data_IF_871380313048
#
_entry.id   IF_871380313048
#
_cell.length_a   1.000
_cell.length_b   1.000
_cell.length_c   1.000
_cell.angle_alpha   90.00
_cell.angle_beta   90.00
_cell.angle_gamma   90.00
#
_symmetry.space_group_name_H-M   'P 1'
#
loop_
_entity.id
_entity.type
_entity.pdbx_description
1 polymer ?
#
# COMPACT_ATOMS: atom_id res chain seq x y z
N UNK A 1 47.22 -37.85 -7.00
CA UNK A 1 46.74 -38.25 -8.03
C UNK A 1 44.97 -38.66 -8.25
N UNK A 2 43.93 -37.50 -8.09
CA UNK A 2 42.72 -36.91 -8.88
C UNK A 2 42.77 -35.54 -9.14
N UNK A 3 42.94 -35.21 -10.01
CA UNK A 3 42.98 -33.54 -10.91
C UNK A 3 41.70 -33.26 -10.55
N UNK A 4 41.70 -32.30 -10.40
CA UNK A 4 41.54 -30.81 -11.49
C UNK A 4 39.94 -30.86 -11.66
N UNK A 5 39.47 -29.54 -11.38
CA UNK A 5 38.16 -28.79 -12.55
C UNK A 5 37.07 -29.46 -12.38
N UNK A 6 36.03 -28.89 -11.24
CA UNK A 6 34.75 -28.41 -11.42
C UNK A 6 34.54 -27.20 -10.78
N UNK A 7 34.96 -26.00 -11.12
CA UNK A 7 34.74 -24.77 -10.82
C UNK A 7 33.95 -24.10 -12.11
N UNK A 8 32.67 -23.59 -11.37
CA UNK A 8 32.19 -22.19 -11.88
C UNK A 8 31.64 -22.60 -13.82
N UNK A 9 30.08 -23.06 -13.91
CA UNK A 9 29.49 -23.29 -14.86
C UNK A 9 28.12 -23.12 -14.09
N UNK A 10 27.61 -22.66 -13.58
CA UNK A 10 26.06 -22.52 -12.61
C UNK A 10 26.06 -21.11 -12.57
N UNK A 11 26.59 -19.60 -13.40
CA UNK A 11 26.23 -18.46 -13.43
C UNK A 11 26.91 -17.89 -14.52
N UNK A 12 26.51 -17.79 -15.76
CA UNK A 12 26.69 -17.17 -16.78
C UNK A 12 25.57 -16.97 -18.00
N UNK A 13 24.45 -16.84 -17.67
CA UNK A 13 23.43 -16.43 -18.39
C UNK A 13 23.01 -14.78 -17.29
N UNK A 14 23.92 -14.02 -17.09
CA UNK A 14 23.99 -12.47 -16.76
C UNK A 14 22.59 -11.97 -17.00
N UNK A 15 21.28 -12.11 -16.21
CA UNK A 15 20.21 -11.72 -16.68
C UNK A 15 20.76 -10.38 -17.22
N UNK A 16 20.00 -10.29 -18.32
CA UNK A 16 20.64 -9.02 -19.32
C UNK A 16 20.02 -7.98 -18.37
N UNK A 17 20.51 -6.36 -18.48
CA UNK A 17 20.10 -5.43 -17.78
C UNK A 17 18.85 -4.85 -18.78
N UNK A 18 18.10 -5.97 -18.41
CA UNK A 18 16.30 -5.16 -19.10
C UNK A 18 15.99 -3.81 -18.31
N UNK A 19 15.87 -3.11 -19.33
CA UNK A 19 15.36 -1.56 -18.96
C UNK A 19 13.70 -2.07 -18.62
N UNK A 20 13.28 -2.26 -17.59
CA UNK A 20 12.67 -2.37 -17.13
C UNK A 20 11.40 -0.69 -17.38
N UNK A 21 10.74 -0.96 -18.37
CA UNK A 21 9.68 0.17 -18.66
C UNK A 21 7.83 -0.52 -18.18
N UNK A 22 8.09 -1.20 -17.35
CA UNK A 22 6.62 -1.66 -16.82
C UNK A 22 6.23 -0.80 -15.70
N UNK A 23 5.32 -0.73 -15.70
CA UNK A 23 4.80 0.00 -14.09
C UNK A 23 4.78 -0.27 -12.86
N UNK A 24 5.97 -1.54 -12.89
CA UNK A 24 6.18 -2.35 -11.39
C UNK A 24 6.18 -3.67 -11.72
N UNK A 25 7.47 -4.44 -10.78
CA UNK A 25 8.38 -3.98 -10.40
C UNK A 25 9.52 -3.00 -11.45
N UNK A 26 9.73 -1.48 -10.70
CA UNK A 26 10.69 -1.00 -11.61
C UNK A 26 12.32 -1.36 -11.10
N UNK A 27 13.22 -0.44 -11.95
CA UNK A 27 14.82 -1.01 -11.79
C UNK A 27 14.90 -0.28 -10.39
N UNK A 28 16.15 -0.91 -9.87
CA UNK A 28 15.99 -0.98 -8.26
C UNK A 28 17.46 -0.21 -8.38
N UNK A 29 17.78 0.96 -7.63
CA UNK A 29 19.07 1.60 -7.62
C UNK A 29 20.78 0.80 -7.30
N UNK A 30 21.24 0.54 -7.95
CA UNK A 30 22.74 -0.80 -7.22
C UNK A 30 22.89 -0.44 -5.51
N UNK A 31 22.91 1.01 -5.02
CA UNK A 31 23.35 1.30 -3.39
C UNK A 31 21.96 0.42 -2.92
N UNK A 32 21.17 0.68 -2.91
CA UNK A 32 19.57 0.18 -2.29
C UNK A 32 20.03 -1.25 -2.60
N UNK A 33 19.78 -2.31 -3.60
CA UNK A 33 20.53 -3.74 -3.84
C UNK A 33 21.58 -4.21 -3.19
N UNK A 34 22.89 -3.71 -2.77
CA UNK A 34 23.94 -3.62 -1.89
C UNK A 34 23.65 -3.62 -0.76
N UNK A 35 22.50 -2.49 -0.17
CA UNK A 35 22.05 -2.66 1.31
C UNK A 35 21.60 -3.32 1.69
N UNK A 36 20.94 -3.81 1.07
CA UNK A 36 19.68 -4.79 1.24
C UNK A 36 20.86 -6.75 1.59
N UNK A 37 21.72 -6.61 0.92
CA UNK A 37 22.95 -7.90 1.38
C UNK A 37 23.70 -7.54 2.98
N UNK A 38 23.07 -6.29 3.78
CA UNK A 38 23.63 -6.11 5.03
C UNK A 38 23.33 -7.86 5.67
N UNK A 39 24.00 -7.51 6.95
CA UNK A 39 24.29 -9.11 8.16
C UNK A 39 22.52 -8.54 8.49
N UNK A 40 22.40 -9.95 8.78
CA UNK A 40 21.01 -10.02 9.32
C UNK A 40 21.13 -9.79 11.13
N UNK A 41 20.23 -8.76 11.44
CA UNK A 41 20.23 -8.45 13.14
C UNK A 41 18.65 -8.81 13.29
N UNK A 42 18.84 -9.47 14.48
CA UNK A 42 17.45 -9.82 15.42
C UNK A 42 16.48 -8.96 15.35
N UNK A 43 15.48 -9.80 14.87
CA UNK A 43 14.06 -8.48 14.77
C UNK A 43 13.26 -7.63 15.93
N UNK A 44 13.47 -9.17 16.97
CA UNK A 44 13.01 -8.70 18.34
C UNK A 44 13.65 -7.94 19.15
N UNK A 45 15.19 -7.50 18.79
CA UNK A 45 16.71 -7.20 19.35
C UNK A 45 16.25 -5.70 19.42
N UNK A 46 16.95 -3.86 20.20
CA UNK A 46 17.14 -3.05 20.17
C UNK A 46 17.58 -2.11 18.54
N UNK A 47 18.62 -2.97 17.87
CA UNK A 47 18.73 -2.67 16.60
C UNK A 47 17.31 -2.46 14.97
N UNK A 48 17.08 -3.32 15.49
CA UNK A 48 15.49 -3.95 14.70
C UNK A 48 14.61 -3.00 15.36
N UNK A 49 14.26 -2.37 16.62
CA UNK A 49 13.26 -1.63 17.21
C UNK A 49 13.44 -0.05 16.58
N UNK A 50 14.70 0.45 16.61
CA UNK A 50 14.85 1.91 15.97
C UNK A 50 15.00 1.51 14.49
N UNK A 51 15.21 0.72 13.66
CA UNK A 51 15.10 0.48 12.53
C UNK A 51 13.34 0.60 11.95
N UNK A 52 12.68 -0.35 12.69
CA UNK A 52 11.06 0.32 12.91
C UNK A 52 10.72 1.57 13.09
N UNK A 53 10.96 2.18 14.11
CA UNK A 53 10.32 3.29 14.34
C UNK A 53 11.03 4.26 13.26
N UNK A 54 11.87 3.96 13.09
CA UNK A 54 12.77 5.74 12.07
C UNK A 54 11.74 5.26 10.27
N UNK A 55 11.89 4.08 10.18
CA UNK A 55 11.23 3.59 8.77
C UNK A 55 9.34 4.00 9.14
N UNK A 56 9.15 4.01 10.26
CA UNK A 56 7.23 4.14 10.11
C UNK A 56 7.36 5.82 10.31
N UNK A 57 8.45 6.02 10.92
CA UNK A 57 7.68 7.56 11.02
C UNK A 57 8.76 8.33 9.78
N UNK A 58 9.17 7.81 8.44
CA UNK A 58 9.73 8.10 6.91
C UNK A 58 8.40 7.72 6.44
N UNK A 59 7.66 6.60 6.27
CA UNK A 59 6.48 6.21 5.87
C UNK A 59 5.15 7.14 6.37
N UNK A 60 5.14 7.81 7.51
CA UNK A 60 4.18 9.10 7.76
C UNK A 60 4.76 10.15 7.17
N UNK A 61 5.48 10.64 6.94
CA UNK A 61 5.85 11.88 6.41
C UNK A 61 5.91 11.51 4.58
N UNK A 62 5.68 10.24 4.47
CA UNK A 62 5.18 9.95 2.59
C UNK A 62 3.42 10.16 2.50
N UNK A 63 3.10 9.66 3.33
CA UNK A 63 1.41 9.48 3.56
C UNK A 63 0.60 10.86 4.11
N UNK A 64 1.77 11.65 4.20
CA UNK A 64 0.98 13.01 5.02
C UNK A 64 0.35 12.81 5.71
N UNK A 65 0.36 11.86 7.30
CA UNK A 65 -0.07 11.78 8.24
C UNK A 65 0.24 11.19 9.51
N UNK A 66 -0.37 12.10 10.32
CA UNK A 66 -0.40 11.13 11.76
C UNK A 66 -1.26 10.33 12.24
N UNK A 67 -2.03 9.81 11.54
CA UNK A 67 -2.41 8.17 11.95
C UNK A 67 -1.52 7.07 12.03
N UNK A 68 -1.79 5.70 12.66
CA UNK A 68 -0.91 4.84 12.56
C UNK A 68 -0.45 4.42 11.18
N UNK A 69 0.77 3.65 10.90
CA UNK A 69 1.12 3.08 9.71
C UNK A 69 1.96 2.04 9.72
N UNK A 70 1.96 1.03 8.84
CA UNK A 70 1.99 -0.39 9.17
C UNK A 70 2.77 -0.90 8.13
N UNK A 71 3.74 -2.14 8.56
CA UNK A 71 4.61 -2.85 7.33
C UNK A 71 4.22 -4.23 7.31
N UNK A 72 3.75 -4.77 6.06
CA UNK A 72 3.57 -5.80 6.15
C UNK A 72 4.63 -6.79 5.25
N UNK A 73 5.16 -7.55 5.73
CA UNK A 73 6.26 -8.44 4.57
C UNK A 73 5.25 -9.28 3.61
N UNK A 74 5.05 -8.39 2.24
CA UNK A 74 3.98 -9.12 1.12
C UNK A 74 4.17 -7.82 0.65
N UNK A 75 2.84 -8.46 -0.52
CA UNK A 75 3.29 -7.92 -1.94
C UNK A 75 1.88 -6.38 -1.83
N UNK A 76 1.69 -5.41 -2.24
CA UNK A 76 0.22 -4.36 -1.95
C UNK A 76 -1.00 -5.25 -2.12
N UNK A 77 -1.19 -6.26 -2.61
CA UNK A 77 -2.37 -6.84 -2.40
C UNK A 77 -2.47 -7.08 -1.36
N UNK A 78 -1.58 -7.69 -0.62
CA UNK A 78 -1.60 -8.41 0.95
C UNK A 78 -2.04 -7.15 2.18
N UNK A 79 -1.47 -5.51 1.52
CA UNK A 79 -2.26 -4.68 2.19
C UNK A 79 -4.04 -4.05 1.82
N UNK A 80 -3.91 -4.26 0.67
CA UNK A 80 -5.27 -4.20 0.21
C UNK A 80 -6.55 -5.14 0.93
N UNK A 81 -5.93 -6.97 1.32
CA UNK A 81 -6.74 -7.21 1.80
C UNK A 81 -6.89 -7.07 3.30
N UNK A 82 -6.00 -6.51 3.69
CA UNK A 82 -5.17 -6.26 5.20
C UNK A 82 -6.84 -4.93 5.14
N UNK A 83 -6.67 -4.37 4.53
CA UNK A 83 -7.76 -3.08 4.74
C UNK A 83 -9.08 -3.53 4.53
N UNK A 84 -9.53 -4.46 3.90
CA UNK A 84 -10.62 -5.50 3.91
C UNK A 84 -11.01 -6.00 5.17
N UNK A 85 -10.28 -6.89 5.29
CA UNK A 85 -10.48 -7.47 7.17
C UNK A 85 -9.92 -7.36 7.64
N UNK A 86 -9.90 -6.23 8.09
CA UNK A 86 -9.79 -4.60 9.25
C UNK A 86 -10.41 -3.96 9.52
N UNK A 87 -11.59 -3.78 8.22
CA UNK A 87 -12.41 -2.80 8.90
C UNK A 87 -14.38 -3.64 8.16
N UNK A 88 -14.07 -4.00 7.83
CA UNK A 88 -15.34 -4.92 7.22
C UNK A 88 -15.58 -6.52 7.64
N UNK A 89 -17.16 -6.54 7.98
CA UNK A 89 -17.69 -7.72 8.26
C UNK A 89 -18.23 -8.30 7.06
N UNK A 90 -18.38 -9.79 7.41
CA UNK A 90 -19.29 -10.88 6.19
C UNK A 90 -20.61 -10.06 6.11
N UNK A 91 -21.25 -10.07 5.05
CA UNK A 91 -22.45 -8.95 4.99
C UNK A 91 -22.78 -7.68 4.75
N UNK A 92 -21.24 -7.10 5.34
CA UNK A 92 -20.88 -5.64 5.03
C UNK A 92 -21.55 -5.24 3.66
N UNK A 93 -22.04 -4.23 3.14
CA UNK A 93 -22.10 -3.58 1.71
C UNK A 93 -21.74 -2.21 1.58
N UNK A 94 -20.25 -2.71 0.27
CA UNK A 94 -19.34 -1.55 0.46
C UNK A 94 -19.66 -1.19 -1.64
N UNK A 95 -19.04 0.16 -1.71
CA UNK A 95 -19.02 0.16 -3.11
C UNK A 95 -17.67 0.48 -3.67
N UNK A 96 -17.92 -0.33 -4.64
CA UNK A 96 -16.12 -0.55 -5.30
C UNK A 96 -16.04 0.65 -6.64
N UNK A 97 -15.55 1.54 -6.48
CA UNK A 97 -15.36 2.64 -7.45
C UNK A 97 -13.90 2.09 -8.77
N UNK A 98 -14.27 1.51 -9.31
CA UNK A 98 -12.95 1.10 -10.60
C UNK A 98 -13.41 1.61 -12.00
N UNK A 99 -12.04 1.85 -12.28
CA UNK A 99 -11.53 2.34 -13.91
C UNK A 99 -10.98 1.51 -14.70
N UNK A 100 -10.55 0.12 -13.72
CA UNK A 100 -9.51 -0.63 -14.38
C UNK A 100 -9.10 -1.96 -14.05
N UNK A 101 -8.13 -2.73 -14.23
CA UNK A 101 -7.90 -3.84 -13.57
C UNK A 101 -7.72 -3.83 -11.81
N UNK A 102 -7.19 -3.24 -11.73
CA UNK A 102 -6.38 -2.89 -10.08
C UNK A 102 -7.57 -2.18 -9.56
N UNK A 103 -8.02 -1.34 -10.02
CA UNK A 103 -10.02 -1.37 -9.04
C UNK A 103 -10.47 -2.32 -8.66
N UNK A 104 -10.50 -3.33 -9.96
CA UNK A 104 -11.44 -4.26 -9.94
C UNK A 104 -10.91 -5.27 -8.56
N UNK A 105 -9.61 -5.26 -8.20
CA UNK A 105 -9.15 -6.36 -7.36
C UNK A 105 -9.88 -6.20 -6.00
N UNK A 106 -10.23 -4.70 -5.12
CA UNK A 106 -10.70 -4.96 -3.87
C UNK A 106 -12.18 -5.29 -4.23
N UNK A 107 -13.26 -5.52 -5.53
CA UNK A 107 -14.11 -5.79 -5.38
C UNK A 107 -14.02 -7.60 -5.49
N UNK A 108 -12.95 -8.24 -6.00
CA UNK A 108 -12.89 -9.27 -5.79
C UNK A 108 -12.24 -9.77 -4.97
N UNK A 109 -11.08 -9.41 -3.98
CA UNK A 109 -10.99 -9.59 -2.46
C UNK A 109 -12.21 -9.63 -1.80
N UNK A 110 -13.12 -8.47 -1.64
CA UNK A 110 -14.21 -7.83 -0.84
C UNK A 110 -14.97 -9.03 -0.87
N UNK A 111 -15.64 -9.86 -2.62
CA UNK A 111 -16.38 -10.98 -2.91
C UNK A 111 -16.23 -11.95 -2.20
N UNK A 112 -14.56 -12.36 -1.96
CA UNK A 112 -14.06 -13.65 -1.67
C UNK A 112 -14.02 -13.80 0.08
N UNK A 113 -14.33 -12.54 0.76
CA UNK A 113 -14.67 -12.22 2.25
C UNK A 113 -15.95 -12.12 2.51
N UNK A 114 -16.51 -12.31 1.64
CA UNK A 114 -18.53 -12.49 1.78
C UNK A 114 -19.13 -10.94 2.38
N UNK A 115 -18.43 -9.83 1.78
CA UNK A 115 -18.95 -8.80 1.54
C UNK A 115 -20.01 -8.12 0.52
N UNK A 116 -20.82 -8.02 0.62
CA UNK A 116 -21.76 -7.51 -0.55
C UNK A 116 -21.11 -6.13 -1.27
N UNK A 117 -21.02 -6.62 -2.23
CA UNK A 117 -19.99 -5.23 -2.93
C UNK A 117 -21.10 -4.77 -4.68
N UNK A 118 -21.11 -3.61 -4.12
CA UNK A 118 -21.96 -2.43 -6.03
C UNK A 118 -20.69 -2.14 -6.10
N UNK A 119 -20.56 -2.90 -7.32
CA UNK A 119 -19.33 -1.98 -8.71
C UNK A 119 -19.92 -1.35 -9.32
N UNK A 120 -19.24 0.21 -8.96
CA UNK A 120 -19.34 1.68 -9.47
C UNK A 120 -18.23 1.50 -10.81
N UNK A 121 -18.79 0.64 -12.01
CA UNK A 121 -17.66 0.42 -13.32
C UNK A 121 -18.17 2.09 -14.45
N UNK A 122 -16.85 1.98 -14.43
CA UNK A 122 -16.69 3.60 -15.56
C UNK A 122 -15.55 2.64 -16.63
N UNK A 123 -15.80 3.28 -18.07
CA UNK A 123 -14.94 2.89 -19.15
C UNK A 123 -13.38 3.37 -19.04
N UNK A 124 -12.76 2.20 -19.13
CA UNK A 124 -10.92 2.54 -19.25
C UNK A 124 -10.79 3.59 -20.33
N UNK A 125 -9.51 3.97 -19.22
CA UNK A 125 -9.13 5.56 -19.50
C UNK A 125 -10.51 6.88 -19.03
N UNK A 126 -11.49 6.42 -18.39
CA UNK A 126 -11.97 7.61 -18.14
C UNK A 126 -11.72 7.54 -16.12
N UNK A 127 -11.63 8.31 -15.58
CA UNK A 127 -12.07 9.11 -14.01
C UNK A 127 -13.03 8.70 -13.74
N UNK A 128 -13.39 8.42 -11.81
CA UNK A 128 -14.64 8.46 -11.34
C UNK A 128 -15.42 9.63 -11.85
N UNK A 129 -16.29 9.58 -11.85
CA UNK A 129 -17.20 10.46 -12.51
C UNK A 129 -18.36 10.92 -10.80
N UNK A 130 -18.19 11.97 -10.56
CA UNK A 130 -18.75 12.83 -8.72
C UNK A 130 -19.84 12.39 -9.14
N UNK A 131 -20.90 12.68 -10.05
CA UNK A 131 -22.27 12.89 -9.76
C UNK A 131 -23.05 11.45 -10.21
N UNK A 132 -22.29 10.67 -10.88
CA UNK A 132 -22.25 8.56 -10.51
C UNK A 132 -22.18 8.12 -9.25
N UNK A 133 -21.02 8.80 -8.41
CA UNK A 133 -21.20 8.28 -7.09
C UNK A 133 -21.51 8.54 -6.50
N UNK A 134 -22.09 9.90 -6.33
CA UNK A 134 -23.38 10.37 -5.73
C UNK A 134 -24.34 9.82 -5.97
N UNK A 135 -24.78 9.30 -6.82
CA UNK A 135 -26.14 8.88 -7.54
C UNK A 135 -26.02 7.08 -6.95
N UNK A 136 -24.91 6.88 -6.72
CA UNK A 136 -25.13 5.34 -6.32
C UNK A 136 -24.94 5.39 -4.99
N UNK A 137 -24.47 6.52 -4.15
CA UNK A 137 -24.22 6.88 -2.58
C UNK A 137 -25.76 7.17 -1.91
N UNK A 138 -26.70 7.78 -2.62
CA UNK A 138 -28.06 7.76 -2.40
C UNK A 138 -28.93 6.85 -2.44
N UNK A 139 -28.36 5.39 -3.59
CA UNK A 139 -29.46 4.84 -4.00
C UNK A 139 -28.87 3.39 -2.58
N UNK A 140 -27.64 3.42 -2.33
CA UNK A 140 -27.60 2.88 -1.34
C UNK A 140 -26.88 3.83 -0.03
N UNK A 141 -27.52 3.67 0.83
CA UNK A 141 -27.47 4.76 2.37
C UNK A 141 -26.93 3.96 3.23
N UNK A 142 -27.30 2.64 2.84
CA UNK A 142 -26.65 1.41 3.94
C UNK A 142 -25.07 0.72 3.85
N UNK A 143 -24.24 1.75 3.01
CA UNK A 143 -22.74 0.89 2.41
C UNK A 143 -21.82 1.86 3.51
N UNK A 144 -21.26 0.61 3.96
CA UNK A 144 -20.39 0.84 5.04
C UNK A 144 -19.11 2.15 4.92
N UNK A 145 -18.73 1.73 3.52
CA UNK A 145 -17.10 1.80 3.04
C UNK A 145 -17.40 2.36 1.37
N UNK A 146 -16.50 2.95 0.73
CA UNK A 146 -16.04 3.50 -0.48
C UNK A 146 -14.90 3.24 -0.85
N UNK A 147 -14.78 1.64 -1.90
CA UNK A 147 -13.35 1.46 -2.02
C UNK A 147 -12.97 2.34 -3.70
N UNK A 148 -11.80 2.94 -3.67
CA UNK A 148 -11.06 3.78 -4.54
C UNK A 148 -10.03 3.42 -5.18
N UNK A 149 -9.44 3.28 -5.94
CA UNK A 149 -7.95 3.01 -6.78
C UNK A 149 -7.32 4.92 -7.17
N UNK A 150 -6.46 5.50 -6.00
CA UNK A 150 -6.25 6.80 -6.61
C UNK A 150 -5.24 6.83 -8.10
N UNK A 151 -4.71 6.13 -8.76
CA UNK A 151 -4.11 5.73 -10.04
C UNK A 151 -3.91 4.70 -10.23
N UNK A 152 -5.09 4.19 -11.12
CA UNK A 152 -5.25 2.77 -11.91
C UNK A 152 -4.16 2.67 -13.47
N UNK A 153 -2.97 1.68 -12.78
CA UNK A 153 -1.76 1.48 -13.63
C UNK A 153 -2.37 0.80 -14.73
N UNK A 154 -3.06 0.12 -14.77
CA UNK A 154 -3.69 -0.32 -16.51
C UNK A 154 -3.98 0.53 -17.37
N UNK A 155 -4.79 1.42 -16.86
CA UNK A 155 -5.08 2.54 -17.85
C UNK A 155 -4.88 3.54 -18.27
N UNK A 156 -3.83 4.23 -16.24
CA UNK A 156 -2.71 5.11 -16.91
C UNK A 156 -3.60 6.33 -16.61
N UNK A 157 -5.06 6.29 -15.60
CA UNK A 157 -5.75 7.18 -15.15
C UNK A 157 -5.03 7.62 -13.80
N UNK A 158 -4.96 8.80 -13.55
CA UNK A 158 -5.33 9.47 -11.83
C UNK A 158 -6.86 9.72 -11.21
N UNK A 159 -7.09 8.82 -10.37
CA UNK A 159 -8.31 9.56 -9.95
C UNK A 159 -8.17 10.64 -9.21
N UNK A 160 -9.13 12.05 -9.24
CA UNK A 160 -9.39 13.13 -8.17
C UNK A 160 -9.64 12.89 -6.98
N UNK A 161 -8.68 11.79 -6.41
CA UNK A 161 -9.16 11.60 -4.78
C UNK A 161 -9.52 12.32 -3.67
N UNK A 162 -9.00 13.76 -3.97
CA UNK A 162 -9.50 14.67 -3.11
C UNK A 162 -11.01 15.05 -3.71
N UNK A 163 -11.20 15.42 -4.57
CA UNK A 163 -12.83 15.57 -4.60
C UNK A 163 -14.01 13.99 -4.41
N UNK A 164 -13.08 12.77 -4.74
CA UNK A 164 -13.74 11.83 -4.42
C UNK A 164 -13.92 11.52 -2.51
N UNK A 165 -13.13 11.83 -2.09
CA UNK A 165 -13.11 11.92 -0.85
C UNK A 165 -13.97 12.88 0.05
N UNK A 166 -14.34 13.79 -0.78
CA UNK A 166 -15.00 14.95 0.18
C UNK A 166 -16.50 14.60 -0.47
N UNK A 167 -16.42 14.09 -1.61
CA UNK A 167 -18.08 13.50 -1.47
C UNK A 167 -18.26 12.63 -0.67
N UNK A 168 -17.40 11.72 -0.50
CA UNK A 168 -17.79 10.32 0.46
C UNK A 168 -17.91 10.75 1.60
N UNK A 169 -16.72 11.18 2.37
CA UNK A 169 -17.05 11.96 3.68
C UNK A 169 -17.15 13.51 3.95
N UNK A 170 -17.67 14.28 3.21
CA UNK A 170 -18.47 15.74 3.32
C UNK A 170 -20.14 15.67 3.67
N UNK A 171 -20.47 14.58 2.21
CA UNK A 171 -22.14 14.51 1.73
C UNK A 171 -22.46 13.08 2.68
N UNK A 172 -22.05 12.16 2.81
CA UNK A 172 -22.35 10.80 3.44
C UNK A 172 -21.96 9.98 4.46
N UNK A 173 -20.95 10.87 4.88
CA UNK A 173 -20.13 9.95 5.80
C UNK A 173 -19.48 8.67 5.94
N UNK A 174 -19.04 8.23 4.58
CA UNK A 174 -18.90 6.86 4.78
C UNK A 174 -17.15 6.86 4.96
N UNK A 175 -16.65 5.51 4.89
CA UNK A 175 -15.61 4.83 5.15
C UNK A 175 -14.67 5.33 3.89
N UNK A 176 -13.56 5.79 3.24
CA UNK A 176 -12.69 6.05 2.22
C UNK A 176 -11.43 5.05 2.35
N UNK A 177 -11.48 4.12 1.20
CA UNK A 177 -10.44 2.91 1.07
C UNK A 177 -10.20 3.11 0.22
N UNK A 178 -8.68 3.22 -0.31
CA UNK A 178 -8.15 3.75 -0.92
C UNK A 178 -7.10 2.50 -1.44
N UNK A 179 -6.45 2.15 -2.71
CA UNK A 179 -5.35 1.78 -3.27
C UNK A 179 -4.53 2.58 -3.27
N UNK A 180 -3.56 2.94 -3.01
CA UNK A 180 -2.62 3.86 -3.40
C UNK A 180 -1.25 3.07 -3.52
N UNK A 181 -1.02 1.97 -4.51
CA UNK A 181 -0.22 1.32 -4.60
C UNK A 181 0.83 2.16 -5.77
N UNK A 182 0.31 2.39 -6.80
CA UNK A 182 0.49 3.13 -8.04
C UNK A 182 0.93 4.68 -7.52
N UNK A 183 0.23 5.27 -6.33
CA UNK A 183 0.06 6.67 -6.91
C UNK A 183 0.74 7.07 -5.03
N UNK A 184 0.88 6.15 -3.89
CA UNK A 184 2.25 6.97 -3.31
C UNK A 184 3.55 6.59 -3.47
N UNK A 185 3.94 8.11 -2.83
CA UNK A 185 5.58 8.22 -3.48
C UNK A 185 5.69 8.57 -4.36
N UNK A 186 4.44 8.92 -5.29
CA UNK A 186 4.71 9.15 -7.03
C UNK A 186 4.43 10.82 -7.01
N UNK A 187 2.71 10.39 -6.54
CA UNK A 187 1.70 11.58 -6.78
C UNK A 187 1.57 12.25 -5.21
N UNK A 188 1.08 13.28 -5.20
CA UNK A 188 0.76 13.58 -4.01
C UNK A 188 -0.53 13.06 -3.18
N UNK A 189 -0.50 12.62 -2.44
CA UNK A 189 -1.72 11.69 -1.23
C UNK A 189 -1.63 12.63 -0.04
N UNK A 190 -2.71 13.19 0.28
CA UNK A 190 -3.08 14.33 1.80
C UNK A 190 -3.79 13.47 2.10
N UNK A 191 -3.27 12.31 3.12
CA UNK A 191 -3.73 11.29 4.08
C UNK A 191 -5.00 11.74 4.81
N UNK A 192 -4.25 13.05 5.78
CA UNK A 192 -5.36 13.47 6.54
C UNK A 192 -6.18 14.65 6.21
N UNK A 193 -5.53 15.35 5.17
CA UNK A 193 -6.23 16.70 5.07
C UNK A 193 -7.46 16.46 4.05
N UNK A 194 -7.04 15.39 3.47
CA UNK A 194 -8.41 14.50 2.45
C UNK A 194 -9.70 13.77 3.38
N UNK A 195 -8.89 13.36 4.70
CA UNK A 195 -9.85 12.27 5.75
C UNK A 195 -9.61 10.93 5.06
N UNK A 196 -8.92 10.45 4.23
CA UNK A 196 -8.88 8.84 3.97
C UNK A 196 -8.66 8.10 5.32
N UNK A 197 -9.42 6.62 5.29
CA UNK A 197 -9.65 5.86 6.28
C UNK A 197 -8.54 5.43 6.37
N UNK A 198 -8.23 4.52 5.34
CA UNK A 198 -7.29 3.73 4.98
C UNK A 198 -6.58 4.07 3.38
N UNK A 199 -5.24 4.10 3.69
CA UNK A 199 -4.46 3.75 2.32
C UNK A 199 -3.36 2.83 2.20
N UNK A 200 -3.63 2.07 1.30
CA UNK A 200 -2.60 1.25 0.69
C UNK A 200 -1.73 0.97 -0.17
N UNK A 201 -0.61 0.72 -0.05
CA UNK A 201 0.65 0.51 -1.26
C UNK A 201 1.66 -0.22 -0.66
N UNK A 202 2.47 -0.56 -1.82
CA UNK A 202 3.81 -1.32 -1.68
C UNK A 202 4.58 -0.94 -2.50
N UNK A 203 6.14 -1.55 -2.05
CA UNK A 203 7.33 -1.34 -2.32
C UNK A 203 7.94 -1.17 -3.88
N UNK A 204 7.15 -1.76 -4.60
CA UNK A 204 8.02 -1.97 -5.86
C UNK A 204 7.78 -1.05 -6.58
N UNK A 205 7.16 0.21 -6.68
CA UNK A 205 6.62 1.32 -6.78
C UNK A 205 7.47 2.70 -6.99
N UNK A 206 7.01 4.09 -6.55
CA UNK A 206 7.89 4.57 -6.74
C UNK A 206 8.51 5.08 -5.52
N UNK A 207 8.80 4.17 -4.51
CA UNK A 207 9.50 3.57 -3.64
C UNK A 207 10.92 3.18 -4.07
N UNK A 208 10.84 2.65 -4.90
CA UNK A 208 12.43 2.44 -5.30
C UNK A 208 12.71 1.13 -4.78
N UNK A 209 12.43 -0.12 -4.26
CA UNK A 209 12.65 -1.02 -3.56
C UNK A 209 12.14 -2.31 -4.48
N UNK A 210 12.40 -3.58 -3.93
CA UNK A 210 11.88 -5.04 -4.63
C UNK A 210 10.75 -5.02 -4.18
N UNK A 211 10.09 -5.96 -4.67
CA UNK A 211 9.07 -5.96 -4.12
C UNK A 211 8.94 -7.13 -2.79
N UNK A 212 8.45 -6.75 -1.81
CA UNK A 212 8.57 -7.72 -0.55
C UNK A 212 7.97 -7.00 0.62
N UNK A 213 7.77 -5.85 0.65
CA UNK A 213 6.91 -4.97 1.77
C UNK A 213 5.57 -4.06 0.84
N UNK A 214 4.76 -4.21 1.90
CA UNK A 214 3.50 -3.18 1.90
C UNK A 214 3.55 -2.43 2.85
N UNK A 215 2.56 -1.22 2.67
CA UNK A 215 2.19 -0.57 3.49
C UNK A 215 0.72 -0.03 3.64
N UNK A 216 0.64 0.65 4.58
CA UNK A 216 -1.19 0.35 5.01
C UNK A 216 -1.14 1.58 6.49
N UNK A 217 -1.95 2.53 5.92
CA UNK A 217 -2.42 4.09 6.83
C UNK A 217 -3.63 3.41 7.61
N UNK A 218 -4.03 3.53 8.75
CA UNK A 218 -4.96 3.87 9.43
C UNK A 218 -5.37 4.58 10.39
N UNK A 219 -6.86 5.21 9.76
CA UNK A 219 -7.07 6.53 10.56
C UNK A 219 -7.62 5.96 12.30
N UNK A 220 -7.90 6.95 12.89
CA UNK A 220 -8.98 6.55 13.79
C UNK A 220 -10.46 5.95 13.41
N UNK A 221 -11.09 6.13 12.91
CA UNK A 221 -12.19 5.70 12.05
C UNK A 221 -12.11 4.37 11.38
N UNK A 222 -11.05 4.27 11.00
CA UNK A 222 -10.75 2.90 10.48
C UNK A 222 -10.40 1.92 11.87
N UNK A 223 -9.73 2.50 12.88
CA UNK A 223 -9.85 1.76 14.21
C UNK A 223 -11.11 1.41 14.84
N UNK A 224 -12.22 2.11 14.81
CA UNK A 224 -13.47 2.14 15.21
C UNK A 224 -13.97 0.92 14.31
N UNK A 225 -13.92 0.63 13.23
CA UNK A 225 -14.38 0.30 12.02
C UNK A 225 -13.73 -1.13 12.60
N UNK A 226 -12.50 -1.42 12.72
CA UNK A 226 -12.00 -3.02 13.28
C UNK A 226 -12.71 -3.14 14.32
N UNK A 227 -12.25 -2.42 15.30
CA UNK A 227 -13.12 -2.78 16.65
C UNK A 227 -14.58 -3.40 16.81
N UNK A 228 -15.12 -3.07 15.52
CA UNK A 228 -16.26 -3.56 15.26
C UNK A 228 -16.35 -5.13 14.11
N UNK A 229 -15.06 -5.22 13.28
CA UNK A 229 -15.15 -6.28 12.55
C UNK A 229 -14.89 -7.65 12.92
N UNK A 230 -16.28 -8.23 12.23
CA UNK A 230 -16.13 -9.89 12.86
C UNK A 230 -15.50 -10.54 11.93
N UNK A 231 -14.69 -10.05 10.57
CA UNK A 231 -14.09 -10.84 10.19
C UNK A 231 -12.68 -11.55 10.71
N UNK A 232 -12.67 -13.39 10.05
CA UNK A 232 -11.72 -13.89 10.64
C UNK A 232 -10.34 -13.71 9.80
N UNK A 233 -9.44 -13.69 11.13
CA UNK A 233 -7.85 -12.65 10.50
C UNK A 233 -6.35 -13.45 11.39
N UNK A 234 -5.53 -13.18 10.78
CA UNK A 234 -4.63 -13.67 11.80
C UNK A 234 -3.46 -13.26 11.37
N UNK A 235 -2.64 -13.18 10.41
CA UNK A 235 -1.43 -12.57 9.56
C UNK A 235 -1.43 -11.86 9.36
N UNK A 236 -2.84 -11.04 8.38
CA UNK A 236 -3.14 -9.66 8.33
C UNK A 236 -3.78 -8.86 9.24
N UNK A 237 -3.76 -9.28 10.82
CA UNK A 237 -4.53 -8.60 11.89
C UNK A 237 -4.12 -7.16 12.46
N UNK A 238 -4.63 -5.94 11.88
CA UNK A 238 -3.91 -5.33 12.44
C UNK A 238 -3.46 -4.79 13.86
N UNK A 239 -4.42 -5.24 14.55
CA UNK A 239 -4.49 -5.41 16.13
C UNK A 239 -2.89 -5.75 16.83
N UNK A 240 -2.68 -6.82 16.38
CA UNK A 240 -1.00 -7.54 16.39
C UNK A 240 -0.37 -6.62 15.71
N UNK A 241 -0.06 -6.20 14.98
CA UNK A 241 0.46 -4.91 14.31
C UNK A 241 0.70 -3.59 15.30
N UNK A 242 -0.18 -3.34 15.23
CA UNK A 242 -0.55 -2.80 16.32
C UNK A 242 0.09 -2.71 17.91
N UNK A 243 0.20 -3.63 18.62
CA UNK A 243 0.27 -4.22 19.41
C UNK A 243 2.06 -4.91 19.40
N UNK A 244 2.45 -5.12 18.59
CA UNK A 244 3.50 -5.23 18.35
C UNK A 244 4.75 -4.34 18.35
N UNK A 245 4.18 -3.00 17.34
CA UNK A 245 4.60 -2.02 16.92
C UNK A 245 5.11 -1.08 18.62
N UNK A 246 4.01 -1.20 19.44
CA UNK A 246 5.02 -0.69 20.88
C UNK A 246 5.63 -0.96 21.54
N UNK A 247 5.96 -2.52 20.96
CA UNK A 247 7.36 -2.93 21.58
C UNK A 247 8.43 -2.92 21.22
N UNK A 248 8.12 -2.21 19.52
CA UNK A 248 9.18 -2.15 18.42
C UNK A 248 9.58 -3.71 17.88
N UNK A 249 8.67 -4.25 17.67
CA UNK A 249 9.08 -5.50 16.84
C UNK A 249 7.47 -5.34 15.67
N UNK A 250 7.94 -6.36 14.69
CA UNK A 250 6.73 -6.89 14.04
C UNK A 250 5.89 -7.83 14.51
N UNK A 251 4.84 -8.09 14.31
CA UNK A 251 3.74 -9.44 15.00
C UNK A 251 4.78 -10.69 14.51
N UNK A 252 5.61 -11.03 13.16
CA UNK A 252 5.92 -12.16 12.59
C UNK A 252 7.33 -11.63 11.96
N UNK A 253 8.43 -12.63 11.74
CA UNK A 253 9.45 -12.29 11.38
C UNK A 253 9.40 -12.07 10.03
N UNK A 254 10.04 -10.48 9.96
CA UNK A 254 9.93 -9.74 8.87
C UNK A 254 10.91 -9.80 7.49
N UNK A 255 10.81 -8.97 6.20
CA UNK A 255 11.71 -8.88 5.49
C UNK A 255 12.93 -8.27 5.96
N UNK A 256 13.68 -8.35 6.92
CA UNK A 256 14.33 -7.71 7.43
C UNK A 256 15.50 -7.01 6.14
N UNK A 257 15.62 -7.89 5.34
CA UNK A 257 16.99 -7.14 3.97
C UNK A 257 16.48 -5.93 3.65
N UNK A 258 14.79 -6.40 3.38
CA UNK A 258 13.91 -4.87 2.21
C UNK A 258 13.16 -3.83 3.91
N UNK A 259 13.73 -4.16 4.75
CA UNK A 259 13.45 -3.09 5.65
C UNK A 259 14.65 -2.11 5.96
N UNK A 260 15.91 -2.73 5.53
CA UNK A 260 17.56 -1.67 5.31
C UNK A 260 17.54 -0.76 3.87
N UNK A 261 16.78 -1.77 3.16
CA UNK A 261 16.19 -1.03 1.96
C UNK A 261 15.47 0.44 2.00
N UNK A 262 14.49 0.05 2.76
CA UNK A 262 13.52 1.12 2.81
C UNK A 262 13.83 2.23 3.78
N UNK A 263 14.98 1.86 4.65
CA UNK A 263 15.74 2.84 5.55
C UNK A 263 16.83 4.18 4.92
N UNK A 264 16.81 3.32 3.68
CA UNK A 264 17.50 4.18 2.91
C UNK A 264 16.92 4.63 1.86
N UNK A 265 16.26 3.86 1.24
CA UNK A 265 15.26 4.94 0.32
C UNK A 265 14.64 6.18 1.19
N UNK A 266 13.96 6.24 2.02
CA UNK A 266 13.48 7.17 2.83
C UNK A 266 14.46 7.97 3.29
N UNK A 267 15.42 8.15 3.79
CA UNK A 267 16.70 9.08 3.70
C UNK A 267 16.80 9.81 2.65
N UNK A 268 16.84 9.34 1.20
CA UNK A 268 16.47 9.66 -0.40
C UNK A 268 15.91 10.64 -0.33
N UNK A 269 14.35 9.88 -0.06
CA UNK A 269 13.03 10.81 -0.24
C UNK A 269 12.99 12.10 0.60
N UNK A 270 13.42 11.92 1.76
CA UNK A 270 13.38 13.25 2.58
C UNK A 270 14.47 13.82 2.03
N UNK A 271 15.25 13.51 2.19
CA UNK A 271 16.99 14.55 1.00
C UNK A 271 15.93 14.90 -0.35
N UNK A 272 15.44 14.38 -0.88
CA UNK A 272 14.88 15.05 -2.56
C UNK A 272 13.76 16.19 -2.05
N UNK A 273 13.15 15.52 -1.07
CA UNK A 273 11.98 16.47 -0.30
C UNK A 273 10.53 15.83 -1.55
N UNK A 274 9.08 15.88 -1.26
CA UNK A 274 8.07 15.18 -1.22
C UNK A 274 7.96 16.36 -2.76
N UNK A 275 8.01 17.43 -2.82
CA UNK A 275 7.83 18.65 -4.39
C UNK A 275 8.74 18.30 -4.91
N UNK A 276 10.06 17.96 -4.98
CA UNK A 276 10.93 17.70 -5.88
C UNK A 276 10.32 16.23 -6.35
N UNK A 277 10.42 15.08 -5.19
CA UNK A 277 9.79 13.86 -6.27
C UNK A 277 8.65 13.70 -6.76
N UNK A 278 7.57 14.78 -6.82
CA UNK A 278 6.42 14.75 -7.65
C UNK A 278 6.49 15.23 -8.91
N UNK A 279 7.53 16.44 -8.86
CA UNK A 279 7.81 17.16 -10.10
C UNK A 279 8.50 16.29 -10.93
N UNK A 280 9.65 15.52 -10.43
CA UNK A 280 10.32 14.32 -11.21
C UNK A 280 9.41 13.04 -11.81
N UNK A 281 8.37 12.75 -11.03
CA UNK A 281 7.67 12.14 -11.60
C UNK A 281 6.73 12.57 -12.83
N UNK A 282 6.55 14.33 -12.73
CA UNK A 282 5.38 14.41 -13.72
C UNK A 282 5.81 14.42 -14.88
N UNK A 283 6.83 14.48 -15.16
CA UNK A 283 7.87 14.16 -16.79
C UNK A 283 8.41 13.22 -16.97
#
# INVERSE_FOLDING_TARGET
MFTHDHKNDFFSEAISLVNLRIPGPIPVDDEILETMGTPMINHRGPEYKDLLFRTTKGLKNVFATDNDVYIITGSGTSAMEAAVVNTLSPGDKVINATVGVFGNRFGVISNRYGIDVETLDFPFGTAVDLDRLREALVQNPDVKAVMVTHNETSTGVTNDLKAIAEVIKGEFDKLVIVDGISSVCSLPVETDAWGLDVVATASQKGWMLPPGLAFISFSQRAWEAHAESTMPRFYLDMAEYKRYFELGQPPFTPSVSCMFALDLALKRIEKEGLGALYERHAT
#
